data_IF_802973663638
#
_entry.id   IF_802973663638
#
_cell.length_a   1.000
_cell.length_b   1.000
_cell.length_c   1.000
_cell.angle_alpha   90.00
_cell.angle_beta   90.00
_cell.angle_gamma   90.00
#
_symmetry.space_group_name_H-M   'P 1'
#
loop_
_entity.id
_entity.type
_entity.pdbx_description
1 polymer ?
#
# COMPACT_ATOMS: atom_id res chain seq x y z
N UNK A 1 -13.04 -23.35 15.35
CA UNK A 1 -12.03 -22.46 16.65
C UNK A 1 -12.90 -21.21 16.49
N UNK A 2 -12.65 -20.53 17.28
CA UNK A 2 -12.95 -19.29 17.75
C UNK A 2 -11.82 -18.16 17.58
N UNK A 3 -12.25 -17.02 16.60
CA UNK A 3 -11.46 -16.17 16.57
C UNK A 3 -10.27 -15.72 17.63
N UNK A 4 -9.29 -15.29 17.68
CA UNK A 4 -8.48 -15.11 18.40
C UNK A 4 -7.51 -13.72 18.06
N UNK A 5 -8.02 -12.45 19.19
CA UNK A 5 -7.08 -11.42 18.82
C UNK A 5 -6.02 -10.66 19.73
N UNK A 6 -4.76 -10.92 19.29
CA UNK A 6 -3.66 -10.86 20.15
C UNK A 6 -3.47 -8.99 19.74
N UNK A 7 -3.16 -8.64 21.07
CA UNK A 7 -3.40 -6.76 20.82
C UNK A 7 -1.98 -6.60 21.83
N UNK A 8 -1.86 -5.30 21.47
CA UNK A 8 -1.47 -4.70 22.67
C UNK A 8 -2.05 -3.24 23.38
N UNK A 9 -1.21 -2.90 24.33
CA UNK A 9 -1.98 -1.81 25.20
C UNK A 9 -2.02 -0.16 24.50
N UNK A 10 -3.26 0.51 24.66
CA UNK A 10 -3.55 1.37 24.15
C UNK A 10 -3.48 1.30 22.15
N UNK A 11 -3.37 0.19 21.55
CA UNK A 11 -2.30 0.34 20.42
C UNK A 11 -4.37 0.45 19.08
N UNK A 12 -4.39 1.19 18.95
CA UNK A 12 -5.65 2.34 18.10
C UNK A 12 -6.06 1.13 17.13
N UNK A 13 -5.36 0.60 16.42
CA UNK A 13 -5.55 -0.51 15.10
C UNK A 13 -5.98 -1.61 15.95
N UNK A 14 -5.42 -1.94 16.63
CA UNK A 14 -6.12 -3.35 17.98
C UNK A 14 -8.02 -2.62 18.43
N UNK A 15 -8.38 -1.21 18.50
CA UNK A 15 -9.32 -1.06 19.20
C UNK A 15 -10.56 -0.52 17.76
N UNK A 16 -9.67 -0.34 16.16
CA UNK A 16 -10.63 -0.47 15.29
C UNK A 16 -10.85 -2.02 14.89
N UNK A 17 -9.97 -3.01 14.85
CA UNK A 17 -10.66 -4.76 14.37
C UNK A 17 -11.61 -4.74 15.66
N UNK A 18 -11.57 -4.44 17.09
CA UNK A 18 -12.41 -4.94 18.07
C UNK A 18 -13.77 -3.96 17.81
N UNK A 19 -13.68 -2.78 17.77
CA UNK A 19 -15.04 -2.05 16.70
C UNK A 19 -16.03 -3.25 16.10
N UNK A 20 -14.89 -3.32 14.75
CA UNK A 20 -15.21 -3.79 13.75
C UNK A 20 -15.63 -5.18 14.16
N UNK A 21 -15.11 -6.18 15.30
CA UNK A 21 -15.91 -7.35 15.31
C UNK A 21 -17.10 -7.37 15.97
N UNK A 22 -17.05 -6.34 16.67
CA UNK A 22 -18.00 -6.19 18.05
C UNK A 22 -19.51 -5.38 16.98
N UNK A 23 -19.68 -4.64 15.79
CA UNK A 23 -20.21 -4.40 14.97
C UNK A 23 -20.87 -5.37 14.25
N UNK A 24 -19.99 -6.41 13.78
CA UNK A 24 -20.46 -7.16 13.45
C UNK A 24 -21.07 -8.60 14.16
N UNK A 25 -21.04 -8.37 15.06
CA UNK A 25 -21.68 -9.33 16.35
C UNK A 25 -20.97 -10.69 15.99
N UNK A 26 -19.54 -10.90 15.97
CA UNK A 26 -17.84 -12.10 15.51
C UNK A 26 -17.93 -12.03 17.33
N UNK A 27 -18.17 -13.48 17.57
CA UNK A 27 -17.58 -13.77 18.93
C UNK A 27 -15.56 -13.71 18.97
N UNK A 28 -14.81 -13.16 19.75
CA UNK A 28 -13.05 -13.53 19.54
C UNK A 28 -13.14 -13.29 21.45
N UNK A 29 -12.12 -14.02 21.44
CA UNK A 29 -11.04 -13.64 22.54
C UNK A 29 -9.99 -12.94 22.16
N UNK A 30 -9.45 -12.16 23.20
CA UNK A 30 -8.12 -11.57 23.37
C UNK A 30 -6.94 -12.08 24.10
N UNK A 31 -6.10 -11.65 23.87
CA UNK A 31 -4.80 -12.19 24.45
C UNK A 31 -4.04 -10.70 24.33
N UNK A 32 -3.69 -10.15 25.29
CA UNK A 32 -2.56 -8.87 25.41
C UNK A 32 -1.30 -9.36 25.37
N UNK A 33 -0.44 -8.54 24.73
CA UNK A 33 1.21 -9.46 24.73
C UNK A 33 1.96 -9.19 25.78
N UNK A 34 1.38 -8.33 26.92
CA UNK A 34 2.28 -8.04 27.63
C UNK A 34 1.03 -8.56 29.01
N UNK A 35 0.24 -8.40 29.28
CA UNK A 35 -0.60 -9.07 30.38
C UNK A 35 -0.96 -11.21 30.76
N UNK A 36 -0.95 -11.20 28.89
CA UNK A 36 -0.85 -12.66 28.70
C UNK A 36 0.42 -13.25 28.25
N UNK A 37 1.74 -12.51 28.76
CA UNK A 37 2.76 -12.78 28.08
C UNK A 37 3.04 -14.19 27.89
N UNK A 38 2.85 -15.07 28.43
CA UNK A 38 2.79 -16.61 28.50
C UNK A 38 2.37 -17.20 27.24
N UNK A 39 0.99 -16.87 27.35
CA UNK A 39 0.19 -17.24 26.08
C UNK A 39 0.44 -16.83 24.81
N UNK A 40 1.08 -15.69 24.59
CA UNK A 40 1.24 -14.69 23.22
C UNK A 40 2.79 -15.80 22.86
N UNK A 41 3.95 -15.11 23.71
CA UNK A 41 5.12 -15.87 23.56
C UNK A 41 5.09 -17.79 23.13
N UNK A 42 4.13 -18.67 23.47
CA UNK A 42 3.68 -19.69 22.86
C UNK A 42 3.24 -19.13 21.54
N UNK A 43 2.20 -18.83 21.12
CA UNK A 43 1.68 -18.33 19.80
C UNK A 43 2.51 -17.54 18.84
N UNK A 44 3.40 -16.68 19.61
CA UNK A 44 4.44 -16.17 18.71
C UNK A 44 5.58 -17.09 18.15
N UNK A 45 5.86 -17.98 19.12
CA UNK A 45 7.05 -18.91 18.88
C UNK A 45 6.46 -20.10 17.54
N UNK A 46 5.74 -20.47 17.81
CA UNK A 46 4.49 -21.38 16.94
C UNK A 46 5.04 -20.86 15.60
N UNK A 47 4.33 -19.56 15.83
CA UNK A 47 3.72 -18.98 14.17
C UNK A 47 5.24 -17.75 13.80
N UNK A 48 6.08 -18.24 14.22
CA UNK A 48 7.27 -16.92 13.60
C UNK A 48 7.03 -16.58 12.11
N UNK A 49 7.54 -17.25 11.82
CA UNK A 49 7.36 -17.29 9.98
C UNK A 49 6.15 -16.44 9.11
N UNK A 50 5.12 -16.43 10.00
CA UNK A 50 3.94 -16.12 9.65
C UNK A 50 3.64 -14.65 9.81
N UNK A 51 4.53 -14.35 11.13
CA UNK A 51 4.14 -12.95 12.05
C UNK A 51 5.85 -12.06 11.43
N UNK A 52 5.09 -11.15 11.01
CA UNK A 52 6.54 -9.91 10.18
C UNK A 52 6.74 -9.25 11.21
N UNK A 53 8.43 -8.43 11.85
CA UNK A 53 8.32 -7.78 12.85
C UNK A 53 9.45 -6.82 12.02
N UNK A 54 8.96 -5.50 12.52
CA UNK A 54 9.77 -4.66 11.80
C UNK A 54 11.03 -4.22 12.95
N UNK A 55 11.74 -2.84 12.46
CA UNK A 55 12.97 -2.47 14.11
C UNK A 55 12.07 -1.97 15.59
N UNK A 56 10.58 -1.89 15.30
CA UNK A 56 10.05 -1.65 16.29
C UNK A 56 9.39 -2.83 16.71
N UNK A 57 9.62 -3.75 16.42
CA UNK A 57 9.01 -4.80 16.83
C UNK A 57 7.14 -5.51 16.23
N UNK A 58 6.82 -6.26 16.79
CA UNK A 58 5.55 -7.17 15.95
C UNK A 58 4.54 -6.07 15.90
N UNK A 59 3.93 -5.57 14.68
CA UNK A 59 3.02 -5.18 14.33
C UNK A 59 1.59 -5.67 14.96
N UNK A 60 1.19 -5.30 16.23
CA UNK A 60 -0.31 -5.60 16.43
C UNK A 60 -1.22 -4.76 15.27
N UNK A 61 -2.72 -4.89 15.53
CA UNK A 61 -3.09 -6.64 16.52
C UNK A 61 -2.99 -7.79 15.35
N UNK A 62 -2.58 -9.10 16.10
CA UNK A 62 -2.49 -10.28 15.26
C UNK A 62 -3.93 -11.08 15.56
N UNK A 63 -4.13 -11.51 14.36
CA UNK A 63 -5.45 -12.25 14.33
C UNK A 63 -5.42 -14.06 13.89
N UNK A 64 -6.10 -14.74 15.10
CA UNK A 64 -5.80 -15.88 14.09
C UNK A 64 -7.53 -16.66 14.27
N UNK A 65 -7.99 -17.20 13.66
CA UNK A 65 -9.58 -18.25 13.53
C UNK A 65 -9.00 -19.74 13.89
N UNK A 66 -7.74 -20.23 13.64
CA UNK A 66 -7.16 -21.56 14.07
C UNK A 66 -6.73 -22.08 12.90
N UNK A 67 -7.01 -21.29 11.71
CA UNK A 67 -6.78 -21.43 10.54
C UNK A 67 -5.86 -20.67 9.44
N UNK A 68 -6.23 -19.71 9.50
CA UNK A 68 -5.80 -18.46 9.23
C UNK A 68 -5.13 -17.19 10.01
N UNK A 69 -3.71 -16.92 10.22
CA UNK A 69 -3.14 -15.98 10.82
C UNK A 69 -3.30 -14.70 9.73
N UNK A 70 -3.46 -13.70 10.96
CA UNK A 70 -3.45 -12.02 10.06
C UNK A 70 -2.75 -10.87 10.88
N UNK A 71 -2.19 -10.14 10.35
CA UNK A 71 -1.56 -8.92 10.71
C UNK A 71 -1.93 -7.89 10.24
N UNK A 72 -1.96 -6.70 11.49
CA UNK A 72 -2.26 -5.20 10.85
C UNK A 72 -4.02 -5.10 10.81
N UNK A 73 -4.29 -4.24 11.00
CA UNK A 73 -6.01 -3.93 11.34
C UNK A 73 -6.42 -4.23 9.43
N UNK A 74 -5.46 -4.34 8.31
CA UNK A 74 -5.41 -3.39 6.70
C UNK A 74 -6.10 -4.81 6.72
N UNK A 75 -5.01 -6.10 6.84
CA UNK A 75 -5.38 -7.12 6.48
C UNK A 75 -6.50 -7.97 7.09
N UNK A 76 -6.45 -7.88 8.44
CA UNK A 76 -7.81 -8.63 9.19
C UNK A 76 -8.96 -8.15 8.53
N UNK A 77 -9.31 -6.83 8.48
CA UNK A 77 -10.51 -6.63 8.37
C UNK A 77 -10.72 -7.10 6.98
N UNK A 78 -9.95 -6.84 5.95
CA UNK A 78 -10.17 -7.52 4.47
C UNK A 78 -10.28 -8.86 4.31
N UNK A 79 -9.96 -9.54 5.42
CA UNK A 79 -9.81 -10.81 5.58
C UNK A 79 -11.14 -11.12 6.33
N UNK A 80 -12.21 -10.57 6.95
CA UNK A 80 -13.33 -10.51 7.44
C UNK A 80 -14.40 -10.12 6.63
N UNK A 81 -14.22 -9.19 6.07
CA UNK A 81 -15.01 -8.80 4.80
C UNK A 81 -14.92 -9.40 3.77
N UNK A 82 -13.95 -10.21 3.18
CA UNK A 82 -14.46 -10.66 1.63
C UNK A 82 -13.19 -12.21 1.39
N UNK A 83 -12.93 -12.75 2.82
CA UNK A 83 -12.04 -14.40 3.18
C UNK A 83 -10.33 -13.84 2.06
N UNK A 84 -10.28 -14.39 1.44
CA UNK A 84 -8.87 -14.53 0.60
C UNK A 84 -9.12 -13.18 -0.38
N UNK A 85 -9.97 -12.77 -0.89
CA UNK A 85 -10.02 -12.04 -2.44
C UNK A 85 -9.77 -10.94 -2.21
N UNK A 86 -9.34 -9.81 -1.19
CA UNK A 86 -8.99 -8.04 -0.86
C UNK A 86 -7.87 -8.40 -0.87
N UNK A 87 -7.10 -9.63 -0.75
CA UNK A 87 -5.27 -9.65 -0.63
C UNK A 87 -4.69 -9.37 -2.04
N UNK A 88 -5.46 -9.75 -2.85
CA UNK A 88 -4.93 -8.70 -4.30
C UNK A 88 -4.94 -7.32 -4.48
N UNK A 89 -5.14 -6.37 -3.16
CA UNK A 89 -5.20 -5.18 -2.95
C UNK A 89 -4.98 -4.51 -1.48
N UNK A 90 -4.95 -5.20 -0.61
CA UNK A 90 -4.44 -5.20 0.43
C UNK A 90 -2.90 -6.03 1.36
N UNK A 91 -2.70 -5.03 1.85
CA UNK A 91 -1.30 -5.75 2.09
C UNK A 91 -0.86 -5.12 3.76
N UNK A 92 0.02 -6.03 4.18
CA UNK A 92 0.55 -5.11 5.53
C UNK A 92 0.93 -3.01 4.72
N UNK A 93 1.03 -2.96 6.24
CA UNK A 93 1.17 -1.43 5.66
C UNK A 93 2.58 -1.09 6.46
N UNK A 94 3.47 -0.30 5.52
CA UNK A 94 4.68 0.35 6.03
C UNK A 94 4.57 1.72 6.82
N UNK A 95 3.67 2.34 6.58
CA UNK A 95 3.59 3.09 7.71
C UNK A 95 3.41 3.24 9.14
N UNK A 96 3.54 3.90 10.16
CA UNK A 96 3.25 3.62 11.56
C UNK A 96 2.78 5.23 12.28
N UNK A 97 2.70 5.29 13.46
CA UNK A 97 1.98 6.30 13.91
C UNK A 97 1.39 7.23 13.80
N UNK A 98 -0.20 6.59 13.79
CA UNK A 98 -1.46 7.03 12.98
C UNK A 98 -1.32 7.12 11.52
N UNK A 99 -0.71 6.90 10.61
CA UNK A 99 -0.57 6.41 9.55
C UNK A 99 -1.20 4.95 8.79
N UNK A 100 -1.45 4.77 8.09
CA UNK A 100 -1.40 2.56 7.36
C UNK A 100 -1.76 3.52 5.39
N UNK A 101 -1.00 2.36 5.52
CA UNK A 101 -0.98 2.48 3.78
C UNK A 101 -1.22 0.92 3.44
N UNK A 102 -0.94 0.45 2.21
CA UNK A 102 -0.69 -0.92 2.24
C UNK A 102 -2.12 -1.19 0.84
N UNK A 103 -2.81 -0.24 0.52
CA UNK A 103 -4.16 -0.50 0.41
C UNK A 103 -4.17 0.19 -1.65
N UNK A 104 -4.53 -0.92 -2.51
CA UNK A 104 -4.15 -0.32 -3.39
C UNK A 104 -5.47 -0.42 -4.60
N UNK A 105 -6.04 0.53 -4.55
CA UNK A 105 -7.46 0.81 -5.48
C UNK A 105 -7.60 0.22 -6.82
N UNK A 106 -6.41 0.21 -7.30
CA UNK A 106 -6.63 0.12 -8.93
C UNK A 106 -6.21 -1.46 -9.10
N UNK A 107 -5.85 -2.40 -8.34
CA UNK A 107 -5.72 -3.82 -8.00
C UNK A 107 -7.09 -4.56 -7.18
N UNK A 108 -8.15 -3.66 -7.01
CA UNK A 108 -8.95 -4.30 -5.98
C UNK A 108 -10.19 -5.11 -6.93
N UNK A 109 -10.19 -6.13 -6.90
CA UNK A 109 -10.75 -7.34 -7.84
C UNK A 109 -12.54 -6.34 -8.07
N UNK A 110 -13.06 -7.38 -9.18
CA UNK A 110 -13.96 -6.52 -9.63
C UNK A 110 -15.18 -7.52 -8.45
N UNK A 111 -16.63 -6.37 -8.06
CA UNK A 111 -17.27 -6.78 -7.19
C UNK A 111 -17.03 -6.83 -5.53
N UNK A 112 -16.00 -6.26 -5.57
CA UNK A 112 -14.91 -5.98 -4.38
C UNK A 112 -14.81 -4.41 -3.57
N UNK A 113 -15.34 -3.49 -4.79
CA UNK A 113 -15.51 -2.14 -4.06
C UNK A 113 -15.42 -1.70 -2.82
N UNK A 114 -17.06 -2.15 -2.88
CA UNK A 114 -17.94 -1.92 -1.56
C UNK A 114 -16.77 -2.23 -0.36
N UNK A 115 -16.63 -3.60 -0.15
CA UNK A 115 -15.89 -4.35 0.82
C UNK A 115 -14.41 -3.40 1.04
N UNK A 116 -13.97 -2.93 -0.12
CA UNK A 116 -12.83 -2.09 -0.09
C UNK A 116 -13.16 -0.55 0.37
N UNK A 117 -13.92 0.00 0.25
CA UNK A 117 -14.57 1.04 0.56
C UNK A 117 -15.20 1.12 1.98
N UNK A 118 -15.40 0.04 2.71
CA UNK A 118 -16.37 -0.30 4.20
C UNK A 118 -14.78 -0.59 4.93
N UNK A 119 -13.70 -1.42 4.57
CA UNK A 119 -12.31 -1.09 4.88
C UNK A 119 -11.33 0.09 5.29
N UNK A 120 -11.19 1.27 4.10
CA UNK A 120 -11.06 2.41 4.17
C UNK A 120 -12.01 3.31 5.20
N UNK A 121 -12.92 3.48 4.70
CA UNK A 121 -13.91 3.85 6.06
C UNK A 121 -13.49 3.72 7.34
N UNK A 122 -13.34 2.27 7.70
CA UNK A 122 -13.30 1.97 9.16
C UNK A 122 -12.31 2.31 9.55
N UNK A 123 -11.07 2.25 8.97
CA UNK A 123 -9.68 2.97 9.03
C UNK A 123 -9.43 4.30 9.36
N UNK A 124 -10.09 4.61 8.43
CA UNK A 124 -10.37 6.51 8.96
C UNK A 124 -11.25 6.49 10.02
N UNK A 125 -11.95 6.00 9.96
CA UNK A 125 -13.16 6.56 11.00
C UNK A 125 -12.30 6.25 12.62
N UNK A 126 -11.91 5.12 12.24
CA UNK A 126 -10.87 4.56 13.39
C UNK A 126 -9.66 5.73 14.30
N UNK A 127 -9.46 6.87 12.98
CA UNK A 127 -8.60 7.72 13.32
C UNK A 127 -7.38 7.76 12.99
N UNK A 128 -7.17 6.80 11.85
CA UNK A 128 -5.99 6.66 10.87
C UNK A 128 -6.00 7.47 9.86
N UNK A 129 -4.67 7.99 9.31
CA UNK A 129 -4.66 8.51 7.89
C UNK A 129 -4.29 7.48 7.32
N UNK A 130 -5.56 7.69 5.93
CA UNK A 130 -4.99 6.38 5.33
C UNK A 130 -4.49 6.63 4.16
N UNK A 131 -3.69 5.98 3.57
CA UNK A 131 -2.58 6.49 2.43
C UNK A 131 -2.61 5.35 1.14
N UNK A 132 -3.49 5.86 0.28
CA UNK A 132 -4.00 4.71 -1.03
C UNK A 132 -2.77 5.07 -1.88
N UNK A 133 -2.31 3.83 -2.42
CA UNK A 133 -1.68 3.61 -3.44
C UNK A 133 -2.15 3.08 -4.87
N UNK A 134 -1.99 4.01 -5.97
CA UNK A 134 -2.81 3.81 -7.38
C UNK A 134 -1.69 3.70 -7.80
N UNK A 135 -1.83 2.87 -9.68
CA UNK A 135 -1.30 2.89 -10.52
C UNK A 135 -1.79 3.72 -11.92
N UNK A 136 -2.94 4.16 -11.18
CA UNK A 136 -3.62 5.30 -12.48
C UNK A 136 -4.93 4.58 -13.07
N UNK A 137 -5.31 3.52 -12.72
CA UNK A 137 -6.26 2.80 -12.72
C UNK A 137 -7.30 2.80 -12.05
N UNK A 138 -8.48 2.75 -12.42
CA UNK A 138 -10.24 2.59 -11.49
C UNK A 138 -10.02 4.14 -10.98
N UNK A 139 -10.21 4.82 -11.45
CA UNK A 139 -10.05 6.51 -10.85
C UNK A 139 -11.23 6.61 -10.75
N UNK A 140 -12.82 6.38 -10.72
CA UNK A 140 -13.78 5.87 -10.43
C UNK A 140 -13.99 5.17 -8.89
N UNK A 141 -13.12 4.44 -8.41
CA UNK A 141 -13.16 3.83 -7.19
C UNK A 141 -12.47 4.90 -6.46
N UNK A 142 -11.37 5.24 -6.69
CA UNK A 142 -10.59 6.32 -5.71
C UNK A 142 -11.60 7.59 -5.66
N UNK A 143 -11.72 8.35 -6.58
CA UNK A 143 -12.45 9.23 -6.57
C UNK A 143 -13.93 8.89 -5.39
N UNK A 144 -14.59 7.76 -5.03
CA UNK A 144 -14.98 7.19 -4.15
C UNK A 144 -14.15 6.83 -2.92
N UNK A 145 -13.35 6.67 -2.74
CA UNK A 145 -12.80 6.76 -1.47
C UNK A 145 -11.93 7.86 -1.23
N UNK A 146 -11.52 8.85 -1.85
CA UNK A 146 -10.94 10.17 -1.56
C UNK A 146 -12.52 11.24 -0.61
N UNK A 147 -13.43 10.59 -0.77
CA UNK A 147 -14.53 11.02 -0.07
C UNK A 147 -14.68 11.13 1.48
N UNK A 148 -13.62 9.76 1.55
CA UNK A 148 -13.42 9.52 3.20
C UNK A 148 -12.86 10.52 3.51
N UNK A 149 -13.06 10.75 4.76
CA UNK A 149 -12.52 11.59 5.65
C UNK A 149 -10.57 11.12 5.97
N UNK A 150 -9.63 12.46 6.07
CA UNK A 150 -8.60 11.73 6.22
C UNK A 150 -7.76 10.47 5.29
N UNK A 151 -8.27 10.87 4.23
CA UNK A 151 -7.72 9.93 3.15
C UNK A 151 -6.93 10.30 2.10
N UNK A 152 -5.79 9.98 1.87
CA UNK A 152 -4.36 10.61 0.84
C UNK A 152 -4.52 9.61 0.26
N UNK A 153 -3.76 10.06 -1.31
CA UNK A 153 -3.03 9.22 -2.46
C UNK A 153 -1.82 9.50 -2.68
N UNK A 154 -1.16 8.32 -3.25
CA UNK A 154 0.29 8.19 -4.10
C UNK A 154 -0.17 7.87 -5.30
N UNK A 155 0.19 8.35 -6.43
CA UNK A 155 0.01 7.25 -7.34
C UNK A 155 1.64 6.93 -8.01
N UNK A 156 1.95 5.52 -8.39
CA UNK A 156 3.30 5.25 -8.22
C UNK A 156 3.02 4.66 -10.05
N UNK A 157 3.84 5.41 -10.32
CA UNK A 157 4.46 4.90 -12.02
C UNK A 157 5.65 4.00 -11.99
N UNK A 158 5.82 2.97 -12.42
CA UNK A 158 6.92 1.80 -12.19
C UNK A 158 7.98 1.79 -13.81
N UNK A 159 6.97 2.37 -14.56
CA UNK A 159 7.62 2.21 -15.93
C UNK A 159 6.73 3.10 -16.95
N UNK A 160 6.79 2.59 -18.03
CA UNK A 160 5.54 2.59 -19.34
C UNK A 160 4.87 1.33 -19.42
N UNK A 161 3.70 1.50 -20.12
CA UNK A 161 2.91 0.24 -20.19
C UNK A 161 3.24 -1.16 -20.20
N UNK A 162 4.01 -1.56 -20.59
CA UNK A 162 5.24 -2.82 -20.64
C UNK A 162 5.07 -3.13 -18.66
N UNK A 163 6.33 -2.12 -18.22
CA UNK A 163 6.11 -2.59 -16.78
C UNK A 163 5.08 -2.82 -15.92
N UNK A 164 4.42 -1.65 -16.16
CA UNK A 164 2.75 -1.39 -15.46
C UNK A 164 2.10 -2.93 -15.98
N UNK A 165 2.44 -3.57 -16.40
CA UNK A 165 1.98 -4.65 -16.76
C UNK A 165 2.18 -5.62 -15.91
N UNK A 166 3.61 -6.11 -16.39
CA UNK A 166 4.49 -6.93 -15.23
C UNK A 166 4.06 -6.51 -13.62
N UNK A 167 4.16 -5.49 -13.24
CA UNK A 167 4.09 -5.51 -11.93
C UNK A 167 2.35 -5.27 -11.46
N UNK A 168 1.80 -4.78 -12.39
CA UNK A 168 0.62 -4.54 -11.58
C UNK A 168 -0.66 -5.30 -12.34
N UNK A 169 -0.52 -6.47 -13.39
CA UNK A 169 -1.25 -6.83 -13.82
C UNK A 169 -1.70 -5.92 -15.22
N UNK A 170 -1.71 -4.83 -15.14
CA UNK A 170 -2.31 -3.41 -16.38
C UNK A 170 -1.78 -2.64 -16.24
N UNK A 171 -1.89 -1.90 -17.22
CA UNK A 171 -1.52 0.12 -17.21
C UNK A 171 -2.58 0.67 -17.56
N UNK A 172 -2.70 1.57 -16.91
CA UNK A 172 -3.81 2.95 -17.32
C UNK A 172 -3.71 3.57 -18.44
N UNK A 173 -5.07 3.30 -19.14
CA UNK A 173 -6.15 3.87 -20.08
C UNK A 173 -5.28 5.32 -20.05
N UNK A 174 -4.99 6.51 -21.33
CA UNK A 174 -4.65 7.87 -21.04
C UNK A 174 -5.50 8.53 -20.20
N UNK A 175 -7.15 8.38 -20.60
CA UNK A 175 -8.32 8.91 -19.71
C UNK A 175 -8.53 8.30 -18.28
N UNK A 176 -7.79 7.19 -18.02
CA UNK A 176 -8.54 7.17 -16.61
C UNK A 176 -7.15 7.33 -15.55
N UNK A 177 -5.73 7.60 -16.50
CA UNK A 177 -4.35 8.55 -15.72
C UNK A 177 -4.65 9.54 -15.78
N UNK A 178 -4.98 10.68 -16.82
CA UNK A 178 -5.32 12.03 -16.13
C UNK A 178 -6.75 12.34 -15.51
N UNK A 179 -7.64 11.30 -15.16
CA UNK A 179 -8.43 11.43 -13.94
C UNK A 179 -8.09 11.15 -12.50
N UNK A 180 -7.03 10.24 -12.67
CA UNK A 180 -6.55 9.55 -11.53
C UNK A 180 -5.27 10.78 -10.87
N UNK A 181 -4.47 11.33 -12.07
CA UNK A 181 -3.96 12.44 -11.58
C UNK A 181 -4.70 13.85 -11.15
N UNK A 182 -5.59 14.29 -11.67
CA UNK A 182 -6.54 15.41 -11.49
C UNK A 182 -7.29 15.04 -9.84
N UNK A 183 -7.11 13.88 -9.56
CA UNK A 183 -7.94 13.43 -8.01
C UNK A 183 -6.60 13.27 -7.35
N UNK A 184 -5.57 13.32 -7.60
CA UNK A 184 -3.83 13.34 -6.65
C UNK A 184 -4.06 14.73 -6.59
N UNK A 185 -3.68 15.67 -7.28
CA UNK A 185 -3.27 17.18 -7.04
C UNK A 185 -4.16 17.50 -6.60
N UNK A 186 -5.76 17.22 -6.14
CA UNK A 186 -6.81 17.63 -5.36
C UNK A 186 -6.52 17.44 -3.69
N UNK A 187 -6.00 16.36 -4.08
CA UNK A 187 -5.82 15.26 -2.60
C UNK A 187 -4.91 16.02 -1.27
N UNK A 188 -4.64 16.65 -0.60
CA UNK A 188 -3.38 17.51 0.07
C UNK A 188 -2.51 16.40 0.55
N UNK A 189 -1.16 16.59 0.40
CA UNK A 189 0.07 15.81 0.44
C UNK A 189 -0.12 14.50 -0.54
N UNK A 190 -1.60 14.65 -1.63
CA UNK A 190 -1.25 13.68 -2.96
C UNK A 190 0.10 14.23 -3.58
N UNK A 191 0.68 12.54 -3.98
CA UNK A 191 2.00 12.46 -4.75
C UNK A 191 1.77 11.99 -6.27
N UNK A 192 2.33 12.47 -7.00
CA UNK A 192 2.26 11.52 -8.38
C UNK A 192 4.16 11.17 -8.37
N UNK A 193 4.54 9.76 -8.60
CA UNK A 193 6.16 9.47 -8.71
C UNK A 193 6.11 8.63 -9.44
N UNK A 194 7.51 8.57 -9.99
CA UNK A 194 8.39 7.45 -10.01
C UNK A 194 8.77 6.43 -9.49
N UNK A 195 8.01 5.58 -8.79
CA UNK A 195 8.48 4.23 -7.58
C UNK A 195 9.82 3.44 -8.33
N UNK A 196 10.92 3.96 -7.92
CA UNK A 196 12.05 3.23 -8.34
C UNK A 196 12.19 1.89 -7.64
N UNK A 197 11.17 0.41 -8.24
CA UNK A 197 11.09 -1.39 -7.72
C UNK A 197 11.97 -1.64 -8.46
N UNK A 198 12.45 -3.07 -8.01
CA UNK A 198 13.15 -3.64 -8.81
C UNK A 198 11.70 -4.50 -9.89
N UNK A 199 11.94 -4.51 -11.35
CA UNK A 199 11.33 -4.85 -12.43
C UNK A 199 11.30 -6.33 -12.90
N UNK A 200 10.54 -7.26 -12.85
CA UNK A 200 10.82 -8.97 -13.19
C UNK A 200 11.94 -8.95 -14.89
N UNK A 201 12.84 -8.96 -14.61
CA UNK A 201 14.07 -9.57 -15.76
C UNK A 201 14.35 -11.15 -16.12
N UNK A 202 13.84 -11.33 -16.84
CA UNK A 202 14.24 -13.50 -16.94
C UNK A 202 13.47 -13.90 -15.67
N UNK A 203 14.53 -14.76 -14.86
CA UNK A 203 13.99 -15.34 -13.45
C UNK A 203 14.16 -14.72 -12.61
N UNK A 204 14.93 -13.31 -12.66
CA UNK A 204 15.63 -12.59 -11.49
C UNK A 204 14.59 -11.17 -11.30
N UNK A 205 15.49 -10.24 -10.74
CA UNK A 205 14.73 -8.94 -10.56
C UNK A 205 15.97 -8.25 -10.99
N UNK A 206 15.98 -6.57 -11.79
CA UNK A 206 16.78 -5.78 -11.93
C UNK A 206 16.19 -4.72 -11.33
N UNK A 207 17.23 -3.48 -10.91
CA UNK A 207 16.80 -2.13 -10.76
C UNK A 207 16.44 -1.57 -12.57
N UNK A 208 15.48 -0.57 -12.41
CA UNK A 208 14.46 -0.12 -13.79
C UNK A 208 15.95 0.43 -14.36
N UNK A 209 15.64 0.75 -15.58
CA UNK A 209 16.32 1.49 -16.78
C UNK A 209 16.09 2.89 -16.82
N UNK A 210 16.72 3.77 -17.36
CA UNK A 210 16.75 5.13 -17.42
C UNK A 210 15.47 5.22 -18.36
N UNK A 211 15.11 4.49 -19.38
CA UNK A 211 14.65 4.15 -20.31
C UNK A 211 13.07 4.00 -19.43
N UNK A 212 12.87 3.21 -18.13
CA UNK A 212 11.43 3.10 -17.86
C UNK A 212 11.25 4.49 -16.94
N UNK A 213 12.03 5.34 -16.09
CA UNK A 213 11.90 6.19 -16.08
C UNK A 213 11.18 7.92 -16.99
N UNK A 214 11.66 7.69 -18.06
CA UNK A 214 11.32 8.53 -18.85
C UNK A 214 10.12 7.88 -19.74
N UNK A 215 9.98 6.73 -20.02
CA UNK A 215 8.40 5.80 -20.21
C UNK A 215 7.41 6.47 -19.56
N UNK A 216 7.52 6.47 -17.77
CA UNK A 216 6.75 6.70 -16.87
C UNK A 216 6.18 8.37 -16.79
N UNK A 217 7.94 8.83 -16.83
CA UNK A 217 7.35 10.82 -16.99
C UNK A 217 6.87 11.02 -18.15
N UNK A 218 6.82 10.40 -19.01
CA UNK A 218 6.00 10.14 -20.95
C UNK A 218 4.74 10.17 -20.48
N UNK A 219 4.09 9.24 -20.17
CA UNK A 219 2.72 8.81 -19.64
C UNK A 219 2.13 9.85 -18.98
N UNK A 220 2.77 10.76 -17.75
CA UNK A 220 2.15 11.29 -17.22
C UNK A 220 2.11 12.48 -17.52
N UNK A 221 3.38 13.15 -18.52
CA UNK A 221 3.08 14.20 -19.40
C UNK A 221 1.89 14.30 -20.40
N UNK A 222 1.90 13.33 -21.14
CA UNK A 222 0.85 13.06 -22.43
C UNK A 222 -0.66 12.81 -21.42
N UNK A 223 -0.30 12.46 -20.31
CA UNK A 223 -2.39 12.29 -19.75
C UNK A 223 -2.65 13.48 -19.34
N UNK A 224 -1.87 14.42 -18.75
CA UNK A 224 -1.67 15.78 -17.98
C UNK A 224 -1.70 16.92 -18.87
N UNK A 225 -0.85 16.71 -20.18
CA UNK A 225 -0.53 17.72 -21.22
C UNK A 225 0.28 19.02 -20.27
N UNK A 226 0.63 18.56 -18.91
CA UNK A 226 1.04 19.76 -17.99
C UNK A 226 2.62 19.15 -17.82
N UNK A 227 3.83 19.83 -18.59
CA UNK A 227 4.97 19.13 -18.13
C UNK A 227 5.76 19.56 -17.17
N UNK A 228 4.96 20.65 -16.21
CA UNK A 228 5.13 21.58 -15.18
C UNK A 228 4.79 20.68 -13.51
N UNK A 229 4.22 19.33 -13.89
CA UNK A 229 3.66 19.02 -13.30
C UNK A 229 4.19 18.47 -11.90
N UNK A 230 4.35 18.56 -10.84
CA UNK A 230 5.36 18.10 -9.62
C UNK A 230 5.12 16.42 -9.88
N UNK A 231 6.41 15.84 -9.77
CA UNK A 231 7.09 14.85 -10.11
C UNK A 231 7.84 13.93 -8.85
N UNK A 232 7.65 13.41 -8.36
CA UNK A 232 9.11 12.83 -7.37
C UNK A 232 9.69 11.32 -8.04
N UNK A 233 10.76 11.10 -7.87
CA UNK A 233 11.56 9.91 -7.87
C UNK A 233 11.98 9.31 -6.66
N UNK A 234 11.05 8.02 -6.15
CA UNK A 234 11.37 7.62 -4.68
C UNK A 234 11.55 6.25 -4.93
N UNK A 235 12.64 5.73 -4.56
CA UNK A 235 13.21 4.39 -4.59
C UNK A 235 12.48 3.97 -3.19
N UNK A 236 12.11 2.45 -3.28
CA UNK A 236 11.84 1.69 -2.34
C UNK A 236 12.95 1.10 -1.55
N UNK A 237 12.81 0.93 -0.31
CA UNK A 237 13.46 0.44 0.84
C UNK A 237 13.45 -1.07 1.17
N UNK A 238 14.62 -1.36 1.88
CA UNK A 238 14.18 -2.73 2.48
C UNK A 238 12.68 -3.29 3.27
N UNK A 239 12.60 -2.11 4.18
CA UNK A 239 11.24 -2.49 4.60
C UNK A 239 9.74 -2.13 4.16
N UNK A 240 9.92 -1.60 2.68
CA UNK A 240 8.65 -1.49 2.13
C UNK A 240 8.09 -3.19 2.13
N UNK A 241 6.85 -2.98 1.72
CA UNK A 241 5.90 -4.51 1.09
C UNK A 241 6.72 -4.36 -0.32
N UNK A 242 6.95 -3.85 -1.24
CA UNK A 242 7.27 -3.99 -2.70
C UNK A 242 8.91 -4.70 -2.23
N UNK A 243 9.91 -4.20 -1.44
CA UNK A 243 10.79 -4.48 -1.06
C UNK A 243 11.87 -4.12 -2.38
N UNK A 244 13.19 -4.34 -1.96
CA UNK A 244 14.22 -4.49 -2.93
C UNK A 244 14.44 -6.28 -3.90
N UNK A 245 13.39 -6.97 -3.43
CA UNK A 245 13.46 -8.69 -3.96
C UNK A 245 14.74 -8.89 -4.18
N UNK A 246 16.01 -8.93 -3.08
CA UNK A 246 17.42 -9.36 -2.77
C UNK A 246 18.04 -8.57 -3.43
N UNK A 247 18.07 -7.70 -4.13
CA UNK A 247 19.15 -6.75 -4.63
C UNK A 247 19.41 -5.67 -3.74
N UNK A 248 20.86 -5.27 -4.31
CA UNK A 248 21.88 -4.40 -3.56
C UNK A 248 21.25 -3.63 -3.52
N UNK A 249 21.29 -2.61 -2.45
CA UNK A 249 20.94 -0.64 -2.63
C UNK A 249 20.82 -0.29 -3.48
N UNK A 250 20.29 0.62 -4.24
CA UNK A 250 20.02 1.57 -5.48
C UNK A 250 21.15 2.17 -5.22
N UNK A 251 22.32 2.40 -6.33
CA UNK A 251 23.35 3.44 -5.97
C UNK A 251 22.69 4.83 -6.57
N UNK A 252 22.97 5.55 -5.69
CA UNK A 252 22.66 7.13 -6.12
C UNK A 252 22.84 7.63 -7.28
N UNK A 253 24.06 7.54 -8.07
CA UNK A 253 23.63 8.14 -9.22
C UNK A 253 22.56 7.42 -10.53
N UNK A 254 22.27 6.59 -9.70
CA UNK A 254 20.74 5.94 -10.63
C UNK A 254 20.14 7.07 -10.11
N UNK A 255 19.44 7.29 -8.81
CA UNK A 255 18.70 8.53 -8.99
C UNK A 255 18.79 9.62 -9.83
N UNK A 256 20.19 10.20 -9.62
CA UNK A 256 20.14 11.30 -10.33
C UNK A 256 19.98 10.73 -12.15
N UNK A 257 20.01 9.69 -12.87
CA UNK A 257 19.49 9.44 -13.83
C UNK A 257 18.54 9.41 -14.22
N UNK A 258 17.36 8.33 -13.42
CA UNK A 258 16.22 8.94 -13.84
C UNK A 258 15.35 9.94 -13.24
N UNK A 259 15.94 11.04 -12.89
CA UNK A 259 15.60 12.54 -12.44
C UNK A 259 15.99 13.10 -13.82
N UNK A 260 17.27 12.60 -14.41
CA UNK A 260 17.43 13.64 -15.52
C UNK A 260 16.61 13.17 -16.66
N UNK A 261 16.28 11.75 -16.60
CA UNK A 261 14.93 10.99 -18.02
C UNK A 261 13.79 11.81 -17.46
N UNK A 262 13.27 11.67 -16.14
CA UNK A 262 12.08 11.97 -16.44
C UNK A 262 11.87 13.62 -16.40
N UNK A 263 12.62 14.41 -16.29
CA UNK A 263 12.73 15.92 -16.81
C UNK A 263 13.07 15.85 -18.08
N UNK A 264 13.51 15.01 -19.57
CA UNK A 264 12.85 15.55 -20.22
C UNK A 264 11.25 15.45 -20.82
N UNK A 265 9.80 15.18 -19.75
CA UNK A 265 8.89 15.15 -20.17
C UNK A 265 7.94 15.79 -19.17
N UNK A 266 9.06 15.91 -17.63
CA UNK A 266 8.40 16.68 -16.46
C UNK A 266 8.81 17.65 -16.07
N UNK A 267 9.61 18.93 -15.78
CA UNK A 267 10.32 19.84 -15.89
C UNK A 267 10.74 19.81 -14.65
N UNK A 268 9.69 19.46 -13.55
CA UNK A 268 9.78 19.66 -12.01
C UNK A 268 10.14 18.79 -11.45
N UNK A 269 10.58 17.42 -12.22
CA UNK A 269 10.99 15.98 -11.70
C UNK A 269 12.18 16.10 -10.57
N UNK A 270 12.18 15.90 -9.31
CA UNK A 270 12.73 15.69 -8.51
C UNK A 270 13.16 14.41 -7.48
N UNK A 271 14.49 14.54 -6.95
CA UNK A 271 14.18 12.75 -6.08
C UNK A 271 13.95 13.47 -4.57
N UNK A 272 12.87 12.48 -3.81
CA UNK A 272 12.62 12.53 -2.92
C UNK A 272 13.23 11.00 -1.80
N UNK A 273 13.68 11.18 -1.15
CA UNK A 273 14.68 10.29 -0.20
C UNK A 273 13.53 10.59 1.13
#
# INVERSE_FOLDING_TARGET
MGITLYTAPDCIRCKIVKAFLAERGLAYDTIDFKADAQEFNTFYRTNRKAIYRNPEGVEFPLFSDGEVIKQGSGEIIAYLLSGHTLEACVTRSDMLHGKIAGLYPSQCPAGQEDNFAVLVDRLAAGGLQVWLQTDGRKPELLEKLLKIKDVHVVCNLVGGPEASTKIFGGAPSKEELAKTIALVQTTPDGAVRFLVMPLPAGDGWDWPKREDAAAAAKLVAEACGQPTLPYSITPVTADMVWDMRGLEPLPEQNLLMYRSASRQHLFKADIVK
#
